data_IF_709593192187
#
_entry.id   IF_709593192187
#
_cell.length_a   1.000
_cell.length_b   1.000
_cell.length_c   1.000
_cell.angle_alpha   90.00
_cell.angle_beta   90.00
_cell.angle_gamma   90.00
#
_symmetry.space_group_name_H-M   'P 1'
#
loop_
_entity.id
_entity.type
_entity.pdbx_description
1 polymer ?
#
# COMPACT_ATOMS: atom_id res chain seq x y z
N UNK A 1 14.44 6.71 -4.29
CA UNK A 1 12.81 5.76 -4.24
C UNK A 1 12.90 4.79 -4.68
N UNK A 2 12.24 4.04 -4.62
CA UNK A 2 12.23 2.51 -4.73
C UNK A 2 10.26 2.56 -5.65
N UNK A 3 10.89 1.51 -6.71
CA UNK A 3 9.37 1.31 -6.97
C UNK A 3 8.93 -0.13 -6.46
N UNK A 4 7.37 0.53 -6.47
CA UNK A 4 6.57 -1.08 -5.65
C UNK A 4 6.24 -1.96 -7.01
N UNK A 5 7.06 -2.97 -6.91
CA UNK A 5 7.62 -3.83 -7.53
C UNK A 5 6.74 -5.03 -7.09
N UNK A 6 5.98 -6.03 -7.80
CA UNK A 6 5.54 -7.76 -7.58
C UNK A 6 6.58 -7.96 -6.40
N UNK A 7 7.65 -7.96 -6.73
CA UNK A 7 8.77 -9.20 -5.87
C UNK A 7 8.78 -8.26 -4.34
N UNK A 8 8.97 -6.98 -4.63
CA UNK A 8 8.73 -6.18 -3.14
C UNK A 8 7.85 -6.41 -2.46
N UNK A 9 6.40 -6.03 -2.86
CA UNK A 9 5.11 -7.05 -2.43
C UNK A 9 5.35 -8.30 -1.70
N UNK A 10 5.50 -9.19 -2.23
CA UNK A 10 5.85 -10.66 -1.84
C UNK A 10 6.38 -10.62 -0.90
N UNK A 11 7.84 -9.95 -0.89
CA UNK A 11 9.11 -10.37 0.33
C UNK A 11 9.01 -9.09 1.49
N UNK A 12 7.90 -8.19 1.45
CA UNK A 12 7.65 -6.80 2.33
C UNK A 12 6.51 -8.32 3.35
N UNK A 13 6.70 -7.63 4.38
CA UNK A 13 6.45 -8.04 5.90
C UNK A 13 4.52 -8.05 6.10
N UNK A 14 4.41 -9.64 6.50
CA UNK A 14 2.70 -9.88 5.65
C UNK A 14 2.29 -10.82 7.58
N UNK A 15 1.60 -9.72 8.16
CA UNK A 15 0.98 -10.37 9.58
C UNK A 15 -0.42 -10.38 9.90
N UNK A 16 -1.04 -10.83 10.86
CA UNK A 16 -2.36 -10.00 11.30
C UNK A 16 -1.76 -9.16 12.67
N UNK A 17 -2.57 -7.67 12.26
CA UNK A 17 -2.46 -7.05 13.25
C UNK A 17 -3.31 -6.77 14.20
N UNK A 18 -3.04 -6.15 15.62
CA UNK A 18 -3.71 -5.78 16.58
C UNK A 18 -5.25 -6.18 16.65
N UNK A 19 -5.76 -5.43 15.66
CA UNK A 19 -7.04 -5.59 15.67
C UNK A 19 -7.66 -7.07 14.42
N UNK A 20 -6.82 -7.53 14.15
CA UNK A 20 -6.64 -9.25 13.56
C UNK A 20 -7.11 -9.03 12.17
N UNK A 21 -6.77 -8.09 10.79
CA UNK A 21 -6.66 -7.81 9.97
C UNK A 21 -5.28 -8.45 9.31
N UNK A 22 -5.45 -8.98 8.20
CA UNK A 22 -4.25 -9.53 7.22
C UNK A 22 -3.52 -8.18 7.01
N UNK A 23 -2.70 -7.72 7.18
CA UNK A 23 -1.69 -6.32 6.97
C UNK A 23 -0.27 -6.66 5.92
N UNK A 24 -0.41 -5.62 4.85
CA UNK A 24 0.62 -6.05 4.20
C UNK A 24 1.53 -4.53 4.58
N UNK A 25 3.18 -4.56 5.37
CA UNK A 25 3.82 -3.89 5.71
C UNK A 25 4.33 -3.45 4.76
N UNK A 26 4.24 -1.70 4.06
CA UNK A 26 4.82 -1.25 2.73
C UNK A 26 5.83 -0.13 3.48
N UNK A 27 6.06 -0.38 4.77
CA UNK A 27 6.60 1.15 5.53
C UNK A 27 8.00 2.03 4.97
N UNK A 28 8.31 2.76 4.74
CA UNK A 28 9.77 3.10 5.05
C UNK A 28 10.72 3.18 3.34
N UNK A 29 10.25 2.58 2.42
CA UNK A 29 10.11 2.15 0.82
C UNK A 29 10.77 3.23 0.45
N UNK A 30 10.73 4.50 0.63
CA UNK A 30 10.49 6.04 -0.55
C UNK A 30 9.83 5.34 -1.85
N UNK A 31 8.59 5.42 -1.96
CA UNK A 31 7.57 4.38 -2.66
C UNK A 31 7.09 6.26 -3.26
N UNK A 32 7.40 6.28 -4.86
CA UNK A 32 7.03 7.54 -5.14
C UNK A 32 5.32 7.33 -5.83
N UNK A 33 4.96 6.36 -6.02
CA UNK A 33 3.53 5.95 -6.85
C UNK A 33 3.34 4.39 -6.68
N UNK A 34 2.02 4.49 -6.19
CA UNK A 34 1.25 3.24 -6.25
C UNK A 34 0.91 2.48 -7.70
N UNK A 35 1.24 1.96 -7.55
CA UNK A 35 1.18 0.43 -8.91
C UNK A 35 1.43 -0.74 -8.27
N UNK A 36 0.96 -2.09 -9.44
CA UNK A 36 1.35 -3.42 -9.24
C UNK A 36 0.81 -3.85 -8.04
N UNK A 37 -0.48 -3.21 -7.50
CA UNK A 37 -1.07 -3.84 -6.25
C UNK A 37 -1.77 -4.84 -6.71
N UNK A 38 -2.00 -5.76 -8.02
CA UNK A 38 -2.41 -6.46 -8.37
C UNK A 38 -2.08 -7.93 -7.93
N UNK A 39 -0.67 -7.86 -7.49
CA UNK A 39 0.46 -8.70 -7.08
C UNK A 39 -0.24 -9.12 -5.72
N UNK A 40 -0.94 -8.20 -4.70
CA UNK A 40 -1.33 -9.01 -3.69
C UNK A 40 -2.57 -9.88 -3.64
N UNK A 41 -3.09 -10.06 -4.50
CA UNK A 41 -4.27 -11.00 -5.02
C UNK A 41 -5.33 -10.80 -4.33
N UNK A 42 -6.14 -9.89 -3.58
CA UNK A 42 -6.70 -9.41 -2.64
C UNK A 42 -6.72 -9.70 -1.10
N UNK A 43 -5.67 -10.28 -0.93
CA UNK A 43 -5.46 -11.38 0.17
C UNK A 43 -5.69 -10.30 1.84
N UNK A 44 -4.98 -9.21 1.49
CA UNK A 44 -5.22 -8.08 2.65
C UNK A 44 -6.35 -6.80 2.79
N UNK A 45 -6.94 -7.00 4.14
CA UNK A 45 -7.55 -6.16 4.88
C UNK A 45 -6.82 -4.60 4.75
N UNK A 46 -5.68 -4.53 5.51
CA UNK A 46 -4.89 -3.50 5.77
C UNK A 46 -3.80 -3.20 5.15
N UNK A 47 -3.50 -2.09 3.89
CA UNK A 47 -1.81 -2.04 3.72
C UNK A 47 -0.97 -0.85 3.97
N UNK A 48 -0.17 -0.60 5.02
CA UNK A 48 0.38 0.76 5.56
C UNK A 48 1.31 0.85 4.43
N UNK A 49 1.07 1.98 4.12
CA UNK A 49 1.86 3.08 3.09
C UNK A 49 3.03 4.33 4.07
N UNK A 50 3.19 4.25 4.96
CA UNK A 50 3.57 4.96 5.82
C UNK A 50 4.99 5.24 6.01
N UNK A 51 5.41 6.33 5.78
CA UNK A 51 7.12 7.35 5.54
C UNK A 51 7.38 6.60 4.20
N UNK A 52 6.48 7.01 2.93
CA UNK A 52 6.95 6.67 1.65
C UNK A 52 6.36 8.05 0.95
N UNK A 53 6.79 8.57 -0.06
CA UNK A 53 7.22 9.64 -0.80
C UNK A 53 5.56 9.94 -2.06
N UNK A 54 5.08 9.29 -1.44
CA UNK A 54 3.47 8.98 -2.59
C UNK A 54 3.02 10.36 -2.67
N UNK A 55 2.93 10.57 -3.43
CA UNK A 55 2.46 12.13 -4.11
C UNK A 55 0.89 12.32 -4.62
N UNK A 56 0.18 10.97 -4.70
CA UNK A 56 -1.26 10.76 -5.67
C UNK A 56 -1.85 9.22 -4.86
N UNK A 57 -3.03 9.49 -4.46
CA UNK A 57 -3.82 8.28 -4.67
C UNK A 57 -4.23 7.67 -5.32
N UNK A 58 -3.87 7.00 -6.51
CA UNK A 58 -4.18 6.64 -7.68
C UNK A 58 -3.94 5.56 -8.02
N UNK A 59 -4.20 4.80 -8.72
CA UNK A 59 -3.67 3.41 -9.07
C UNK A 59 -4.15 2.03 -8.96
N UNK A 60 -4.74 2.15 -8.12
CA UNK A 60 -5.65 0.85 -7.69
C UNK A 60 -5.85 -0.12 -8.50
N UNK A 61 -5.99 -1.62 -8.53
CA UNK A 61 -6.45 -2.28 -8.81
C UNK A 61 -8.09 -2.31 -8.08
N UNK A 62 -9.12 -3.38 -8.94
CA UNK A 62 -9.91 -3.53 -7.64
C UNK A 62 -9.96 -4.58 -6.67
N UNK A 63 -9.76 -3.96 -5.36
CA UNK A 63 -9.53 -4.89 -3.74
C UNK A 63 -10.50 -4.44 -3.19
N UNK A 64 -11.43 -6.22 -3.36
CA UNK A 64 -12.42 -5.85 -2.41
C UNK A 64 -12.84 -6.18 -1.17
N UNK A 65 -11.00 -6.41 -1.02
CA UNK A 65 -10.99 -7.15 0.40
C UNK A 65 -10.15 -5.98 1.35
N UNK A 66 -9.34 -4.80 0.86
CA UNK A 66 -8.97 -3.75 1.65
C UNK A 66 -10.25 -2.68 2.33
N UNK A 67 -9.71 -3.12 3.58
CA UNK A 67 -10.47 -1.75 4.36
C UNK A 67 -9.89 -0.41 4.70
N UNK A 68 -8.49 -0.71 4.62
CA UNK A 68 -7.73 0.29 5.64
C UNK A 68 -6.30 0.72 4.85
N UNK A 69 -6.04 1.94 4.67
CA UNK A 69 -4.81 2.24 4.56
C UNK A 69 -4.17 3.34 5.05
N UNK A 70 -3.43 2.99 5.56
CA UNK A 70 -2.38 3.83 6.78
C UNK A 70 -1.36 4.61 5.60
N UNK A 71 -1.65 5.88 5.80
CA UNK A 71 -1.13 6.74 4.68
C UNK A 71 -0.02 8.18 5.83
N UNK A 72 0.45 7.74 6.92
CA UNK A 72 1.46 8.66 7.73
C UNK A 72 2.44 8.99 7.59
N UNK A 73 2.85 10.22 7.36
CA UNK A 73 4.12 10.79 6.98
C UNK A 73 4.23 10.76 5.56
N UNK A 74 3.56 10.92 4.65
CA UNK A 74 3.49 10.50 3.25
C UNK A 74 3.09 12.25 2.59
N UNK A 75 3.68 12.45 1.34
CA UNK A 75 3.77 13.90 0.77
C UNK A 75 1.99 14.17 -0.19
N UNK A 76 1.63 14.06 0.21
CA UNK A 76 -0.65 13.92 -0.50
C UNK A 76 -0.41 15.15 -1.28
N UNK A 77 -0.50 15.18 -2.46
CA UNK A 77 -1.05 16.65 -3.21
C UNK A 77 -2.25 16.21 -3.98
N UNK A 78 -2.20 15.14 -4.00
CA UNK A 78 -3.64 14.78 -5.52
C UNK A 78 -4.51 13.56 -4.65
N UNK A 79 -5.35 13.15 -4.82
CA UNK A 79 -7.00 12.56 -4.66
C UNK A 79 -7.02 12.03 -6.01
N UNK A 80 -7.32 10.73 -6.27
CA UNK A 80 -8.19 10.55 -7.53
C UNK A 80 -9.35 10.68 -7.39
N UNK A 81 -10.15 11.47 -8.92
CA UNK A 81 -11.33 11.79 -9.06
C UNK A 81 -11.77 10.84 -9.84
N UNK A 82 -13.35 10.77 -9.51
CA UNK A 82 -14.20 9.72 -10.24
C UNK A 82 -14.20 10.55 -11.83
#
# INVERSE_FOLDING_TARGET
MVKLTPDLIQQSMQYINPVKDRELDLRGYKIPTIENLGATLDQFDTIDFSDNDIRKLDGFPLLKRIKTLFLIIIVLSELEKD
#
